data_IF_673358301294
#
_entry.id   IF_673358301294
#
_cell.length_a   1.000
_cell.length_b   1.000
_cell.length_c   1.000
_cell.angle_alpha   90.00
_cell.angle_beta   90.00
_cell.angle_gamma   90.00
#
_symmetry.space_group_name_H-M   'P 1'
#
loop_
_entity.id
_entity.type
_entity.pdbx_description
1 polymer ?
#
# COMPACT_ATOMS: atom_id res chain seq x y z
N UNK A 1 -14.84 8.09 14.74
CA UNK A 1 -15.46 9.09 13.74
C UNK A 1 -14.42 8.78 12.66
N UNK A 2 -14.88 8.44 11.39
CA UNK A 2 -14.07 8.47 10.41
C UNK A 2 -13.65 9.80 9.80
N UNK A 3 -12.03 10.34 9.39
CA UNK A 3 -11.17 10.78 9.09
C UNK A 3 -11.99 11.22 7.81
N UNK A 4 -12.06 12.98 7.59
CA UNK A 4 -12.08 13.44 6.17
C UNK A 4 -11.63 12.53 5.21
N UNK A 5 -11.72 12.53 4.01
CA UNK A 5 -10.94 11.42 3.33
C UNK A 5 -10.01 12.20 2.68
N UNK A 6 -8.49 12.21 2.19
CA UNK A 6 -7.31 12.95 2.09
C UNK A 6 -7.55 13.64 0.98
N UNK A 7 -7.40 14.78 1.04
CA UNK A 7 -7.70 15.48 -0.56
C UNK A 7 -5.86 15.51 -1.01
N UNK A 8 -5.35 14.80 -0.54
CA UNK A 8 -3.75 15.07 -0.79
C UNK A 8 -3.13 13.77 -0.40
N UNK A 9 -1.91 12.98 -1.39
CA UNK A 9 -1.44 11.91 -1.08
C UNK A 9 -0.19 12.20 0.17
N UNK A 10 0.02 12.98 0.66
CA UNK A 10 1.03 13.36 1.30
C UNK A 10 -0.12 13.68 2.71
N UNK A 11 -1.38 13.98 2.90
CA UNK A 11 -2.17 14.11 3.88
C UNK A 11 -2.29 12.56 4.23
N UNK A 12 -2.84 11.79 3.02
CA UNK A 12 -3.12 10.56 3.22
C UNK A 12 -1.90 9.70 4.22
N UNK A 13 -1.10 9.88 3.74
CA UNK A 13 0.69 9.44 4.47
C UNK A 13 0.37 9.91 5.87
N UNK A 14 0.18 11.46 5.90
CA UNK A 14 0.34 11.76 7.66
C UNK A 14 -1.34 10.94 8.47
N UNK A 15 -2.27 11.04 7.93
CA UNK A 15 -3.11 10.69 8.72
C UNK A 15 -3.09 9.14 9.18
N UNK A 16 -1.60 8.46 8.71
CA UNK A 16 -1.74 6.97 9.17
C UNK A 16 0.17 6.75 8.91
N UNK A 17 0.40 5.96 10.25
CA UNK A 17 1.23 5.87 10.74
C UNK A 17 1.96 4.65 10.09
N UNK A 18 1.45 4.19 9.60
CA UNK A 18 1.66 2.56 8.38
C UNK A 18 1.45 2.97 7.10
N UNK A 19 1.13 4.19 6.45
CA UNK A 19 1.06 4.38 5.26
C UNK A 19 2.30 4.22 4.29
N UNK A 20 3.42 4.86 4.97
CA UNK A 20 4.16 4.86 4.01
C UNK A 20 5.18 3.39 3.68
N UNK A 21 4.90 2.66 5.13
CA UNK A 21 5.55 1.03 5.29
C UNK A 21 4.69 0.52 4.14
N UNK A 22 3.17 0.79 4.15
CA UNK A 22 2.06 -0.13 3.32
C UNK A 22 2.81 0.27 1.17
N UNK A 23 2.91 1.69 1.13
CA UNK A 23 3.09 1.90 -0.20
C UNK A 23 4.54 1.54 -0.33
N UNK A 24 5.49 1.40 0.28
CA UNK A 24 6.72 0.55 0.34
C UNK A 24 6.57 -0.98 -0.32
N UNK A 25 5.66 -1.29 0.61
CA UNK A 25 4.85 -3.18 0.05
C UNK A 25 4.30 -3.17 -1.52
N UNK A 26 3.71 -1.92 -1.32
CA UNK A 26 2.62 -2.23 -2.46
C UNK A 26 3.81 -1.97 -3.90
N UNK A 27 4.82 -1.33 -4.07
CA UNK A 27 5.70 -0.99 -4.80
C UNK A 27 6.92 -2.44 -5.72
N UNK A 28 6.86 -2.76 -4.30
CA UNK A 28 7.60 -4.19 -4.14
C UNK A 28 6.99 -5.61 -4.38
N UNK A 29 5.79 -5.83 -4.09
CA UNK A 29 4.82 -6.87 -4.53
C UNK A 29 4.55 -7.33 -5.38
N UNK A 30 4.29 -8.40 -6.03
CA UNK A 30 3.66 -8.45 -7.73
C UNK A 30 2.30 -8.66 -7.79
N UNK A 31 2.17 -7.44 -9.12
CA UNK A 31 0.72 -7.09 -9.25
C UNK A 31 -0.21 -8.27 -9.74
N UNK A 32 0.50 -9.82 -10.13
CA UNK A 32 -0.16 -10.92 -10.59
C UNK A 32 -0.30 -12.19 -9.73
N UNK A 33 -0.18 -11.81 -8.48
CA UNK A 33 0.16 -12.31 -7.04
C UNK A 33 -1.30 -11.92 -6.27
N UNK A 34 -1.83 -12.76 -5.60
CA UNK A 34 -2.92 -12.49 -4.46
C UNK A 34 -2.44 -12.69 -3.19
N UNK A 35 -2.59 -11.40 -2.36
CA UNK A 35 -2.00 -11.86 -0.62
C UNK A 35 -2.92 -11.39 0.05
N UNK A 36 -2.61 -12.33 1.54
CA UNK A 36 -3.70 -12.04 2.33
C UNK A 36 -3.41 -10.94 3.28
N UNK A 37 -3.70 -10.37 4.01
CA UNK A 37 -3.33 -9.37 5.04
C UNK A 37 -2.38 -9.79 6.06
N UNK A 38 -2.18 -11.03 6.43
CA UNK A 38 -0.93 -11.37 6.92
C UNK A 38 0.21 -11.47 6.17
N UNK A 39 0.79 -11.23 4.75
CA UNK A 39 1.40 -11.45 3.67
C UNK A 39 1.49 -10.05 3.51
N UNK A 40 0.75 -9.14 3.52
CA UNK A 40 0.69 -7.50 3.34
C UNK A 40 1.52 -6.94 4.66
N UNK A 41 1.48 -7.11 5.37
CA UNK A 41 1.74 -6.95 6.32
C UNK A 41 3.31 -7.54 7.13
N UNK A 42 3.58 -8.62 6.51
CA UNK A 42 5.04 -8.98 6.59
C UNK A 42 5.74 -8.40 5.65
N UNK A 43 5.17 -8.50 4.43
CA UNK A 43 5.73 -7.59 3.09
C UNK A 43 6.24 -5.91 3.90
N UNK A 44 5.30 -5.17 4.53
CA UNK A 44 5.13 -4.02 4.97
C UNK A 44 5.92 -3.80 6.47
N UNK A 45 6.59 -4.80 6.89
CA UNK A 45 7.04 -5.04 7.92
C UNK A 45 6.47 -4.18 9.20
N UNK A 46 5.24 -4.46 9.22
CA UNK A 46 4.21 -3.74 10.67
C UNK A 46 3.20 -5.42 11.07
N UNK A 47 2.97 -4.69 12.82
CA UNK A 47 2.44 -5.95 12.99
C UNK A 47 1.01 -6.11 12.39
N UNK A 48 0.39 -7.37 12.33
CA UNK A 48 -0.66 -7.66 11.58
C UNK A 48 -1.96 -7.03 12.07
N UNK A 49 -1.98 -6.97 13.75
CA UNK A 49 -3.00 -6.14 14.20
C UNK A 49 -2.88 -4.63 13.68
N UNK A 50 -2.06 -4.10 13.23
CA UNK A 50 -2.16 -3.03 12.99
C UNK A 50 -3.13 -2.88 11.91
N UNK A 51 -3.34 -3.79 10.89
CA UNK A 51 -3.71 -3.57 9.38
C UNK A 51 -5.40 -4.06 9.63
N UNK A 52 -5.40 -4.82 11.15
CA UNK A 52 -7.16 -5.17 11.15
C UNK A 52 -7.64 -3.86 12.15
N UNK A 53 -7.31 -3.17 12.94
CA UNK A 53 -7.30 -1.93 13.57
C UNK A 53 -7.78 -0.46 12.84
N UNK A 54 -6.93 -0.71 11.77
CA UNK A 54 -6.53 0.94 10.98
C UNK A 54 -7.59 1.04 9.96
N UNK A 55 -8.58 -0.03 9.62
CA UNK A 55 -9.26 -0.04 7.89
C UNK A 55 -8.17 0.46 7.00
N UNK A 56 -7.22 -0.14 6.97
CA UNK A 56 -6.41 0.40 6.49
C UNK A 56 -6.13 -0.35 4.73
N UNK A 57 -6.51 -1.45 4.81
CA UNK A 57 -6.86 -1.89 3.78
C UNK A 57 -8.08 -1.81 3.07
N UNK A 58 -9.18 -1.30 3.48
CA UNK A 58 -10.51 -0.77 2.92
C UNK A 58 -10.29 0.87 2.20
N UNK A 59 -9.27 1.70 2.72
CA UNK A 59 -8.63 2.60 1.92
C UNK A 59 -7.62 2.51 1.19
N UNK A 60 -6.95 1.75 1.19
CA UNK A 60 -5.96 1.66 0.22
C UNK A 60 -6.89 0.54 -0.65
N UNK A 61 -7.75 0.07 -0.78
CA UNK A 61 -9.20 -0.53 -1.99
C UNK A 61 -9.54 1.08 -2.74
N UNK A 62 -9.82 1.64 -1.96
CA UNK A 62 -10.92 3.18 -1.78
C UNK A 62 -9.79 4.17 -2.66
N UNK A 63 -8.85 4.20 -2.32
CA UNK A 63 -8.13 4.66 -3.60
C UNK A 63 -6.96 4.32 -4.91
N UNK A 64 -7.66 2.82 -4.76
CA UNK A 64 -7.51 2.40 -5.89
C UNK A 64 -5.80 1.53 -5.57
N UNK A 65 -4.84 1.86 -4.54
CA UNK A 65 -3.77 1.26 -5.00
C UNK A 65 -4.15 -0.45 -4.68
N UNK A 66 -4.55 -0.91 -4.20
CA UNK A 66 -5.10 -2.52 -3.97
C UNK A 66 -6.42 -2.80 -4.62
N UNK A 67 -6.69 -3.81 -5.22
CA UNK A 67 -8.02 -5.02 -5.29
C UNK A 67 -8.25 -5.51 -4.81
N UNK A 68 -9.72 -5.90 -3.58
CA UNK A 68 -9.87 -7.01 -2.86
C UNK A 68 -10.19 -7.95 -3.81
N UNK A 69 -9.71 -8.86 -3.70
CA UNK A 69 -10.24 -10.09 -4.57
C UNK A 69 -11.80 -10.93 -3.59
N UNK A 70 -12.64 -10.97 -4.05
CA UNK A 70 -13.66 -11.03 -2.86
C UNK A 70 -13.73 -12.90 -3.56
N UNK A 71 -13.51 -13.86 -2.75
CA UNK A 71 -13.85 -15.18 -2.63
C UNK A 71 -15.47 -15.22 -2.46
N UNK A 72 -15.95 -16.23 -2.65
CA UNK A 72 -17.51 -16.77 -2.54
C UNK A 72 -17.98 -17.26 -1.65
N UNK A 73 -16.50 -17.55 -0.57
CA UNK A 73 -16.94 -18.33 0.65
C UNK A 73 -17.37 -17.33 2.05
N UNK A 74 -18.55 -17.01 2.38
CA UNK A 74 -19.34 -16.03 3.43
C UNK A 74 -17.78 -16.18 4.57
N UNK A 75 -17.01 -17.11 4.76
CA UNK A 75 -15.91 -17.26 6.24
C UNK A 75 -14.16 -17.49 5.64
N UNK A 76 -14.26 -17.02 4.61
CA UNK A 76 -12.85 -17.39 4.26
C UNK A 76 -12.04 -15.51 4.19
N UNK A 77 -10.55 -15.90 4.48
CA UNK A 77 -10.19 -14.75 4.53
C UNK A 77 -9.82 -13.79 3.26
N UNK A 78 -10.04 -12.62 3.44
CA UNK A 78 -10.06 -11.81 2.47
C UNK A 78 -8.69 -11.52 2.00
N UNK A 79 -8.18 -11.76 0.42
CA UNK A 79 -7.10 -11.72 -0.79
C UNK A 79 -7.41 -9.88 -1.24
N UNK A 80 -5.96 -9.35 -1.26
CA UNK A 80 -5.62 -8.56 -1.94
C UNK A 80 -5.05 -8.55 -3.13
N UNK A 81 -4.74 -7.87 -4.84
CA UNK A 81 -3.99 -7.79 -5.02
C UNK A 81 -3.11 -6.46 -5.46
N UNK A 82 -1.91 -5.93 -5.83
CA UNK A 82 -1.93 -4.76 -5.81
C UNK A 82 -2.31 -4.45 -7.91
N UNK A 83 -3.34 -3.23 -7.71
CA UNK A 83 -3.98 -2.82 -8.81
C UNK A 83 -2.74 -2.41 -10.14
N UNK A 84 -2.46 -3.21 -10.91
CA UNK A 84 -1.38 -2.21 -11.56
C UNK A 84 -1.72 -1.11 -12.46
N UNK A 85 -3.16 -0.91 -12.43
CA UNK A 85 -3.50 0.31 -13.22
C UNK A 85 -4.26 1.45 -12.44
N UNK A 86 -3.04 1.04 -11.24
CA UNK A 86 -3.08 2.58 -9.93
C UNK A 86 -2.05 3.42 -10.24
N UNK A 87 -3.24 4.72 -10.65
CA UNK A 87 -2.41 6.05 -10.92
C UNK A 87 -1.66 6.25 -9.47
N UNK A 88 -1.92 6.01 -8.25
CA UNK A 88 -1.44 6.32 -6.85
C UNK A 88 0.20 5.39 -6.92
N UNK A 89 0.09 4.31 -7.55
CA UNK A 89 0.84 2.85 -7.97
C UNK A 89 2.28 3.50 -8.57
N UNK A 90 1.54 4.19 -9.64
CA UNK A 90 2.59 4.48 -10.40
C UNK A 90 3.31 5.70 -9.67
N UNK A 91 2.96 6.93 -9.35
CA UNK A 91 3.33 7.90 -8.82
C UNK A 91 4.38 7.49 -7.65
N UNK A 92 3.99 6.69 -6.30
CA UNK A 92 4.87 6.07 -5.80
C UNK A 92 5.82 5.35 -6.20
N UNK A 93 5.99 4.72 -7.74
CA UNK A 93 7.25 3.94 -8.19
C UNK A 93 8.13 5.19 -8.84
N UNK A 94 7.51 6.15 -9.44
CA UNK A 94 8.17 6.93 -10.09
C UNK A 94 8.37 8.14 -8.91
N UNK A 95 8.38 8.05 -7.56
CA UNK A 95 9.09 8.82 -6.63
C UNK A 95 9.70 8.20 -5.97
N UNK A 96 10.16 6.60 -6.17
CA UNK A 96 11.10 6.03 -5.77
C UNK A 96 12.63 5.91 -6.37
N UNK A 97 11.92 5.99 -8.13
CA UNK A 97 12.83 5.66 -8.63
C UNK A 97 13.31 7.30 -9.28
N UNK A 98 13.03 8.52 -8.81
CA UNK A 98 13.49 9.78 -8.21
C UNK A 98 14.25 9.30 -7.42
N UNK A 99 13.87 9.11 -6.67
CA UNK A 99 15.05 9.12 -5.08
C UNK A 99 16.44 8.29 -5.14
N UNK A 100 15.95 7.29 -5.86
CA UNK A 100 17.34 6.27 -5.79
C UNK A 100 18.20 6.80 -7.00
N UNK A 101 17.70 7.32 -8.37
CA UNK A 101 18.39 7.88 -9.46
C UNK A 101 19.28 9.33 -8.74
N UNK A 102 18.81 9.82 -7.69
CA UNK A 102 19.29 11.06 -6.89
C UNK A 102 20.69 10.38 -6.20
N UNK A 103 20.27 9.03 -5.47
CA UNK A 103 22.01 8.94 -4.71
C UNK A 103 22.53 7.89 -5.47
N UNK A 104 22.02 7.71 -6.70
CA UNK A 104 23.15 6.95 -7.76
C UNK A 104 23.87 8.49 -8.20
N UNK A 105 23.64 9.50 -8.72
CA UNK A 105 23.96 10.80 -9.03
C UNK A 105 24.97 11.72 -8.51
N UNK A 106 25.36 10.89 -7.41
CA UNK A 106 26.29 11.86 -6.10
C UNK A 106 27.24 10.62 -6.19
N UNK A 107 28.40 10.83 -6.98
CA UNK A 107 29.86 10.54 -6.35
C UNK A 107 29.90 9.86 -4.41
N UNK A 108 29.89 9.16 -3.91
CA UNK A 108 30.25 8.96 -2.24
C UNK A 108 30.88 10.27 -2.48
N UNK A 109 31.16 11.09 -1.73
CA UNK A 109 32.39 12.08 -1.37
C UNK A 109 32.65 12.22 -0.13
#
# INVERSE_FOLDING_TARGET
MRSDPPKTGWELVAQRDEAAALFRAAVTLDAGAEYTRSEIADAADIPLKTLYLADAMDEFVDIGLLNRVDSDEEDSEAYFSVNPDSDVLAAARDFDTAVANTYERTPQT
#
